data_IF_375633648211
#
_entry.id   IF_375633648211
#
_cell.length_a   1.000
_cell.length_b   1.000
_cell.length_c   1.000
_cell.angle_alpha   90.00
_cell.angle_beta   90.00
_cell.angle_gamma   90.00
#
_symmetry.space_group_name_H-M   'P 1'
#
loop_
_entity.id
_entity.type
_entity.pdbx_description
1 polymer ?
#
# COMPACT_ATOMS: atom_id res chain seq x y z
N UNK A 1 7.47 3.90 -21.39
CA UNK A 1 8.82 4.66 -21.37
C UNK A 1 8.78 5.85 -22.29
N UNK A 2 8.82 7.09 -22.21
CA UNK A 2 9.26 8.11 -23.27
C UNK A 2 10.58 8.17 -23.63
N UNK A 3 10.29 8.00 -25.26
CA UNK A 3 11.30 8.04 -25.97
C UNK A 3 11.96 9.30 -25.67
N UNK A 4 13.27 9.20 -25.50
CA UNK A 4 14.06 10.75 -25.46
C UNK A 4 14.20 11.07 -26.76
N UNK A 5 13.78 12.34 -27.07
CA UNK A 5 14.57 12.90 -28.38
C UNK A 5 15.59 12.81 -29.11
N UNK A 6 16.90 12.13 -28.15
CA UNK A 6 18.51 11.79 -28.61
C UNK A 6 18.62 10.58 -29.01
N UNK A 7 17.36 9.79 -29.14
CA UNK A 7 17.46 8.65 -30.39
C UNK A 7 18.54 7.60 -29.28
N UNK A 8 17.92 7.55 -27.94
CA UNK A 8 18.70 6.65 -27.29
C UNK A 8 17.57 5.26 -27.04
N UNK A 9 17.93 4.07 -27.63
CA UNK A 9 16.85 2.96 -27.74
C UNK A 9 17.05 2.22 -26.37
N UNK A 10 16.20 2.05 -26.06
CA UNK A 10 16.15 0.88 -24.68
C UNK A 10 15.79 -0.41 -25.55
N UNK A 11 16.88 -1.14 -25.55
CA UNK A 11 16.38 -2.45 -26.11
C UNK A 11 16.42 -3.40 -25.00
N UNK A 12 16.70 -3.75 -23.92
CA UNK A 12 16.31 -4.39 -23.15
C UNK A 12 15.77 -4.03 -21.65
N UNK A 13 14.83 -5.04 -20.86
CA UNK A 13 14.54 -4.71 -19.67
C UNK A 13 14.72 -5.59 -18.64
N UNK A 14 15.10 -5.02 -17.26
CA UNK A 14 15.13 -6.33 -16.25
C UNK A 14 14.49 -5.79 -15.00
N UNK A 15 13.16 -7.20 -14.54
CA UNK A 15 12.39 -6.62 -13.40
C UNK A 15 12.87 -7.53 -12.81
N UNK A 16 13.22 -7.28 -11.72
CA UNK A 16 13.93 -8.04 -10.76
C UNK A 16 13.50 -7.50 -8.95
N UNK A 17 12.58 -8.93 -8.34
CA UNK A 17 12.37 -8.71 -6.70
C UNK A 17 13.55 -7.94 -5.81
N UNK A 18 12.80 -6.74 -5.47
CA UNK A 18 13.82 -5.84 -4.47
C UNK A 18 14.20 -6.95 -3.01
N UNK A 19 13.00 -7.22 -2.46
CA UNK A 19 13.16 -8.14 -0.96
C UNK A 19 13.43 -9.43 -0.64
N UNK A 20 13.42 -10.74 -1.75
CA UNK A 20 13.27 -11.69 -1.91
C UNK A 20 13.62 -12.19 -3.26
N UNK A 21 15.70 -12.43 -3.47
CA UNK A 21 16.04 -12.94 -4.73
C UNK A 21 15.65 -14.26 -4.99
N UNK A 22 15.12 -15.08 -4.02
CA UNK A 22 14.71 -16.49 -4.55
C UNK A 22 13.43 -16.75 -5.70
N UNK A 23 12.56 -15.41 -5.12
CA UNK A 23 11.51 -15.27 -6.26
C UNK A 23 12.28 -14.63 -7.89
N UNK A 24 10.79 -15.02 -8.96
CA UNK A 24 11.48 -14.56 -10.21
C UNK A 24 11.65 -13.78 -10.42
N UNK A 25 12.86 -13.00 -11.41
CA UNK A 25 12.93 -11.93 -12.35
C UNK A 25 12.32 -12.14 -13.74
N UNK A 26 12.53 -11.30 -14.13
CA UNK A 26 12.42 -11.11 -15.57
C UNK A 26 13.56 -10.61 -16.23
N UNK A 27 14.27 -11.01 -17.00
CA UNK A 27 15.41 -9.93 -17.79
C UNK A 27 15.18 -10.41 -19.41
N UNK A 28 14.84 -9.79 -20.48
CA UNK A 28 15.08 -10.04 -21.73
C UNK A 28 15.14 -8.79 -22.33
N UNK A 29 15.39 -9.33 -23.86
CA UNK A 29 15.48 -7.87 -25.12
C UNK A 29 13.72 -7.62 -25.19
N UNK A 30 13.43 -6.21 -25.92
CA UNK A 30 12.50 -6.07 -26.04
C UNK A 30 12.52 -6.25 -27.60
N UNK A 31 11.51 -6.13 -28.15
CA UNK A 31 10.58 -6.49 -29.39
C UNK A 31 10.96 -5.35 -30.30
N UNK A 32 10.95 -5.31 -31.77
CA UNK A 32 10.85 -4.24 -32.53
C UNK A 32 9.80 -3.12 -31.80
N UNK A 33 8.47 -4.53 -32.30
CA UNK A 33 7.11 -3.26 -31.88
C UNK A 33 7.30 -3.17 -30.19
N UNK A 34 8.05 -3.13 -29.53
CA UNK A 34 7.64 -2.69 -28.20
C UNK A 34 8.59 -1.50 -27.86
N UNK A 35 10.01 -1.86 -28.66
CA UNK A 35 10.38 -0.13 -28.99
C UNK A 35 9.66 0.66 -29.50
N UNK A 36 9.10 0.39 -30.57
CA UNK A 36 9.01 1.08 -31.47
C UNK A 36 7.62 1.69 -30.41
N UNK A 37 6.41 1.10 -29.31
CA UNK A 37 5.29 1.49 -29.49
C UNK A 37 5.55 2.33 -27.65
N UNK A 38 6.85 1.87 -27.37
CA UNK A 38 7.65 2.95 -25.70
C UNK A 38 6.74 1.82 -24.38
N UNK A 39 6.21 0.78 -24.69
CA UNK A 39 5.58 0.06 -23.67
C UNK A 39 5.96 -1.50 -24.21
N UNK A 40 6.22 -2.37 -22.76
CA UNK A 40 6.28 -3.70 -23.04
C UNK A 40 5.28 -4.23 -21.72
N UNK A 41 4.70 -5.51 -22.45
CA UNK A 41 3.97 -6.53 -21.21
C UNK A 41 4.85 -7.56 -20.63
N UNK A 42 4.92 -7.57 -19.16
CA UNK A 42 5.48 -8.57 -18.75
C UNK A 42 4.40 -9.59 -17.76
N UNK A 43 4.39 -10.34 -17.98
CA UNK A 43 3.91 -11.67 -17.07
C UNK A 43 4.65 -12.43 -16.10
N UNK A 44 3.79 -13.35 -15.44
CA UNK A 44 4.70 -14.50 -14.50
C UNK A 44 5.32 -13.91 -13.01
N UNK A 45 4.88 -12.22 -12.67
CA UNK A 45 5.60 -11.66 -11.70
C UNK A 45 4.72 -12.24 -10.51
N UNK A 46 5.66 -12.65 -9.31
CA UNK A 46 4.76 -13.12 -8.31
C UNK A 46 3.85 -11.97 -7.64
N UNK A 47 2.33 -12.33 -7.09
CA UNK A 47 1.83 -10.82 -6.60
C UNK A 47 2.84 -10.53 -5.11
N UNK A 48 1.66 -9.50 -4.82
CA UNK A 48 2.38 -8.48 -3.65
C UNK A 48 3.46 -8.16 -2.93
N UNK A 49 4.59 -8.47 -4.37
CA UNK A 49 6.32 -8.25 -4.66
C UNK A 49 6.45 -7.05 -4.85
N UNK A 50 7.25 -6.79 -4.19
CA UNK A 50 8.12 -5.57 -4.59
C UNK A 50 9.46 -5.67 -5.92
N UNK A 51 9.71 -5.22 -7.12
CA UNK A 51 10.15 -5.01 -8.21
C UNK A 51 10.92 -3.79 -8.40
N UNK A 52 12.21 -3.88 -8.61
CA UNK A 52 12.85 -3.26 -9.61
C UNK A 52 12.69 -3.36 -10.86
N UNK A 53 12.36 -2.20 -11.74
CA UNK A 53 12.19 -1.91 -13.35
C UNK A 53 13.67 -1.43 -13.62
N UNK A 54 14.72 -2.20 -14.74
CA UNK A 54 15.59 -1.20 -15.15
C UNK A 54 15.82 -1.41 -16.87
N UNK A 55 15.88 -0.35 -17.19
CA UNK A 55 15.92 -0.18 -18.64
C UNK A 55 17.28 0.10 -19.14
N UNK A 56 17.64 -0.73 -20.41
CA UNK A 56 18.84 -0.46 -20.60
C UNK A 56 19.31 -0.74 -21.98
N UNK A 57 20.33 0.26 -22.71
CA UNK A 57 20.38 0.24 -24.01
C UNK A 57 21.80 -0.17 -23.89
N UNK A 58 21.73 -1.73 -24.45
CA UNK A 58 22.93 -3.15 -24.79
C UNK A 58 23.94 -2.36 -25.59
N UNK A 59 23.71 -1.36 -26.93
CA UNK A 59 24.44 -0.65 -27.56
C UNK A 59 25.95 0.07 -26.92
N UNK A 60 25.62 0.33 -26.27
CA UNK A 60 26.74 0.90 -25.06
C UNK A 60 27.43 -0.11 -24.11
N UNK A 61 28.85 0.32 -24.65
CA UNK A 61 30.07 -0.39 -23.57
C UNK A 61 29.30 -0.35 -22.26
N UNK A 62 28.95 -1.48 -21.63
CA UNK A 62 29.11 -1.84 -19.98
C UNK A 62 30.20 -1.05 -19.11
N UNK A 63 30.36 0.49 -19.41
CA UNK A 63 31.48 0.75 -18.56
C UNK A 63 30.91 1.12 -17.16
N UNK A 64 29.41 1.24 -16.80
CA UNK A 64 29.24 1.10 -15.76
C UNK A 64 28.02 -0.16 -16.33
N UNK A 65 27.06 -0.65 -14.82
CA UNK A 65 26.44 -1.41 -14.93
C UNK A 65 24.77 -0.72 -14.63
N UNK A 66 24.84 0.41 -15.18
CA UNK A 66 23.74 1.24 -14.53
C UNK A 66 23.11 1.48 -15.17
N UNK A 67 21.86 1.14 -15.06
CA UNK A 67 20.25 1.01 -15.83
C UNK A 67 20.12 2.70 -16.06
N UNK A 68 19.52 2.67 -17.53
CA UNK A 68 19.18 3.93 -17.91
C UNK A 68 18.12 4.66 -16.77
N UNK A 69 16.85 4.21 -16.28
CA UNK A 69 16.13 4.14 -15.60
C UNK A 69 15.82 3.55 -14.91
N UNK A 70 15.55 3.37 -13.30
CA UNK A 70 15.13 2.73 -12.64
C UNK A 70 13.62 3.07 -11.92
N UNK A 71 12.67 2.32 -12.11
CA UNK A 71 11.60 2.73 -11.36
C UNK A 71 11.09 1.08 -10.30
N UNK A 72 10.47 1.41 -9.39
CA UNK A 72 10.05 0.64 -8.41
C UNK A 72 8.44 0.51 -8.13
N UNK A 73 7.71 -0.79 -8.19
CA UNK A 73 6.71 -0.64 -8.64
C UNK A 73 6.08 -2.23 -7.51
N UNK A 74 5.13 -2.43 -6.46
CA UNK A 74 4.57 -3.59 -6.03
C UNK A 74 3.29 -4.04 -7.35
N UNK A 75 3.52 -5.35 -7.46
CA UNK A 75 2.55 -6.12 -7.90
C UNK A 75 1.37 -6.29 -7.37
N UNK A 76 -0.23 -6.37 -7.85
CA UNK A 76 -1.40 -6.55 -6.78
C UNK A 76 -1.46 -7.73 -6.79
N UNK A 77 -2.12 -8.17 -5.32
CA UNK A 77 -2.73 -9.35 -4.87
C UNK A 77 -2.10 -9.74 -3.93
N UNK A 78 -2.47 -10.77 -3.01
CA UNK A 78 -1.88 -10.90 -1.85
C UNK A 78 -0.86 -12.04 -2.22
N UNK A 79 0.34 -11.71 -1.14
CA UNK A 79 1.78 -12.25 -0.74
C UNK A 79 1.05 -14.22 -0.49
N UNK A 80 2.17 -14.79 -0.73
CA UNK A 80 2.32 -16.32 -0.25
C UNK A 80 2.02 -16.29 1.44
N UNK A 81 2.29 -15.45 1.97
CA UNK A 81 1.92 -15.38 3.43
C UNK A 81 0.86 -14.99 4.06
N UNK A 82 0.29 -13.86 2.94
CA UNK A 82 -0.67 -13.32 3.36
C UNK A 82 -2.15 -14.02 4.21
N UNK A 83 -2.66 -13.44 5.26
CA UNK A 83 -3.53 -14.32 5.93
C UNK A 83 -5.36 -13.59 4.80
N UNK A 84 -5.90 -14.84 4.05
CA UNK A 84 -6.78 -14.45 3.64
C UNK A 84 -8.52 -14.44 4.35
N UNK A 85 -8.87 -13.03 4.57
CA UNK A 85 -9.81 -12.75 5.02
C UNK A 85 -11.08 -13.64 4.56
N UNK A 86 -11.79 -14.31 5.31
CA UNK A 86 -13.13 -14.98 4.60
C UNK A 86 -14.23 -13.70 4.78
N UNK A 87 -14.84 -13.52 3.73
CA UNK A 87 -16.46 -13.37 3.99
C UNK A 87 -17.32 -12.94 5.35
N UNK A 88 -17.70 -14.33 6.37
CA UNK A 88 -17.75 -13.98 7.36
C UNK A 88 -16.68 -13.89 8.51
N UNK A 89 -15.43 -13.48 8.32
CA UNK A 89 -14.18 -13.29 9.44
C UNK A 89 -14.23 -12.07 9.92
N UNK A 90 -14.35 -11.90 11.46
CA UNK A 90 -14.68 -10.45 12.54
C UNK A 90 -12.91 -9.80 12.04
N UNK A 91 -13.18 -9.36 11.08
CA UNK A 91 -11.90 -8.06 10.81
C UNK A 91 -11.29 -7.79 12.09
N UNK A 92 -12.41 -7.11 12.58
CA UNK A 92 -11.88 -6.19 13.53
C UNK A 92 -10.94 -6.84 15.03
N UNK A 93 -11.16 -8.46 15.08
CA UNK A 93 -11.19 -9.31 16.44
C UNK A 93 -9.55 -9.94 15.52
N UNK A 94 -9.51 -9.80 14.34
CA UNK A 94 -8.31 -10.29 13.71
C UNK A 94 -7.05 -9.06 13.66
N UNK A 95 -7.52 -7.93 13.02
CA UNK A 95 -6.60 -7.25 13.78
C UNK A 95 -6.22 -6.38 15.21
N UNK A 96 -6.89 -7.01 16.03
CA UNK A 96 -6.88 -6.67 17.37
C UNK A 96 -5.53 -7.79 17.77
N UNK A 97 -6.29 -8.90 17.77
CA UNK A 97 -5.12 -10.06 17.77
C UNK A 97 -3.76 -9.79 17.06
N UNK A 98 -3.39 -9.20 15.59
CA UNK A 98 -2.11 -8.60 15.21
C UNK A 98 -1.52 -7.78 16.18
N UNK A 99 -2.56 -6.86 17.02
CA UNK A 99 -2.00 -6.21 18.28
C UNK A 99 -0.95 -7.08 19.33
N UNK A 100 -1.70 -7.70 20.01
CA UNK A 100 -1.38 -7.98 21.04
C UNK A 100 -1.10 -9.32 21.05
N UNK A 101 -1.15 -10.31 19.35
CA UNK A 101 -0.22 -11.74 20.04
C UNK A 101 1.07 -11.63 19.20
N UNK A 102 1.98 -12.02 20.44
CA UNK A 102 3.20 -11.41 19.83
C UNK A 102 3.27 -12.88 18.68
N UNK A 103 2.83 -13.75 18.36
CA UNK A 103 3.22 -15.06 17.69
C UNK A 103 3.19 -14.32 16.24
N UNK A 104 2.33 -13.34 16.03
CA UNK A 104 1.74 -12.38 14.77
C UNK A 104 2.87 -11.45 14.40
N UNK A 105 3.42 -11.30 13.29
CA UNK A 105 4.47 -10.69 12.70
C UNK A 105 4.14 -9.27 13.06
N UNK A 106 4.78 -8.70 13.12
CA UNK A 106 4.85 -6.94 12.50
C UNK A 106 4.66 -7.06 10.93
N UNK A 107 3.64 -6.23 10.58
CA UNK A 107 3.72 -5.72 8.84
C UNK A 107 2.90 -7.34 8.00
N UNK A 108 2.30 -7.84 9.03
CA UNK A 108 1.67 -8.81 8.68
C UNK A 108 0.40 -8.37 7.37
N UNK A 109 0.05 -9.21 6.74
CA UNK A 109 -1.01 -8.69 5.36
C UNK A 109 -2.25 -9.72 5.34
N UNK A 110 -3.22 -8.86 5.66
CA UNK A 110 -4.93 -9.05 5.74
C UNK A 110 -4.93 -8.76 4.17
N UNK A 111 -5.72 -10.06 3.40
CA UNK A 111 -6.05 -9.99 2.68
C UNK A 111 -7.88 -10.09 2.14
N UNK A 112 -8.38 -9.17 1.82
CA UNK A 112 -10.05 -8.77 1.53
C UNK A 112 -10.64 -9.24 0.54
N UNK A 113 -11.40 -10.23 0.01
CA UNK A 113 -12.22 -10.57 -1.00
C UNK A 113 -12.72 -9.10 -1.73
N UNK A 114 -12.92 -9.38 -2.90
CA UNK A 114 -13.68 -8.15 -3.82
C UNK A 114 -14.67 -8.11 -3.54
N UNK A 115 -15.67 -7.24 -3.15
CA UNK A 115 -17.23 -6.74 -2.72
C UNK A 115 -17.70 -7.14 -1.65
N UNK A 116 -16.42 -7.84 -0.35
CA UNK A 116 -16.77 -7.78 1.12
C UNK A 116 -16.98 -6.48 1.41
N UNK A 117 -17.89 -6.69 3.03
CA UNK A 117 -17.70 -5.59 3.57
C UNK A 117 -17.67 -5.85 5.36
N UNK A 118 -16.35 -5.17 5.91
CA UNK A 118 -16.37 -5.46 7.37
C UNK A 118 -16.73 -4.55 7.93
N UNK A 119 -17.07 -4.45 9.51
CA UNK A 119 -17.35 -3.43 10.27
C UNK A 119 -16.06 -3.58 11.69
N UNK A 120 -15.10 -2.35 11.69
CA UNK A 120 -14.04 -2.95 12.24
C UNK A 120 -14.50 -1.55 13.80
N UNK A 121 -14.53 -2.36 14.52
CA UNK A 121 -14.39 -1.50 15.80
C UNK A 121 -13.10 -0.26 15.77
N UNK A 122 -13.36 0.66 16.96
CA UNK A 122 -12.04 1.22 17.29
C UNK A 122 -11.12 1.12 18.26
N UNK A 123 -9.26 0.78 17.65
CA UNK A 123 -9.04 0.56 18.51
C UNK A 123 -7.20 1.46 18.39
N UNK A 124 -6.10 0.81 19.46
CA UNK A 124 -4.96 1.24 19.70
C UNK A 124 -4.19 0.97 19.30
N UNK A 125 -3.76 0.64 17.44
CA UNK A 125 -2.41 0.38 16.82
C UNK A 125 -1.08 0.32 17.92
N UNK A 126 -1.05 -0.75 18.22
CA UNK A 126 0.56 -0.97 18.92
C UNK A 126 1.77 -1.71 17.87
N UNK A 127 1.34 -2.66 16.61
CA UNK A 127 2.16 -2.98 15.53
C UNK A 127 1.40 -2.44 13.82
N UNK A 128 2.48 -2.60 13.29
CA UNK A 128 1.81 -2.42 11.95
C UNK A 128 1.62 -3.24 11.46
N UNK A 129 0.28 -3.31 9.81
CA UNK A 129 0.34 -4.40 9.23
C UNK A 129 0.31 -3.70 8.01
N UNK A 130 -0.64 -4.60 6.98
CA UNK A 130 -0.80 -4.38 5.69
C UNK A 130 -2.51 -4.80 5.89
N UNK A 131 -2.85 -4.14 5.40
CA UNK A 131 -4.43 -4.37 4.57
C UNK A 131 -4.79 -4.39 3.44
N UNK A 132 -5.20 -5.16 2.56
CA UNK A 132 -5.37 -4.70 1.12
C UNK A 132 -6.31 -5.61 0.34
N UNK A 133 -6.81 -4.96 -0.33
CA UNK A 133 -7.94 -5.36 -1.08
C UNK A 133 -7.89 -6.15 -2.06
N UNK A 134 -8.44 -6.66 -2.57
CA UNK A 134 -8.65 -7.71 -4.08
C UNK A 134 -8.80 -6.93 -5.58
N UNK A 135 -7.99 -6.55 -6.00
CA UNK A 135 -8.27 -5.92 -7.69
C UNK A 135 -9.33 -6.53 -8.49
N UNK A 136 -9.91 -7.94 -8.08
CA UNK A 136 -10.47 -8.37 -9.23
C UNK A 136 -12.09 -8.34 -9.02
N UNK A 137 -12.80 -6.85 -9.01
CA UNK A 137 -13.79 -6.88 -8.96
C UNK A 137 -13.76 -5.51 -8.39
N UNK A 138 -15.36 -5.58 -7.45
CA UNK A 138 -15.64 -4.60 -6.45
C UNK A 138 -14.85 -4.42 -5.41
N UNK A 139 -14.20 -3.29 -4.78
CA UNK A 139 -13.31 -2.44 -3.99
C UNK A 139 -14.14 -2.84 -2.74
N UNK A 140 -13.17 -3.88 -1.96
CA UNK A 140 -13.86 -4.31 -0.62
C UNK A 140 -13.97 -2.92 0.68
N UNK A 141 -15.12 -3.01 1.35
CA UNK A 141 -15.44 -1.61 2.01
C UNK A 141 -14.94 -2.31 3.38
N UNK A 142 -14.48 -1.28 4.13
CA UNK A 142 -14.21 -1.19 5.65
C UNK A 142 -14.76 -0.47 6.17
N UNK A 143 -16.27 -0.63 7.30
CA UNK A 143 -16.97 0.40 7.54
C UNK A 143 -16.56 0.96 9.15
N UNK A 144 -15.81 1.84 9.37
CA UNK A 144 -15.40 2.36 10.75
C UNK A 144 -16.69 2.47 11.97
N UNK A 145 -16.34 2.09 12.92
CA UNK A 145 -17.40 2.22 14.18
C UNK A 145 -16.72 3.34 14.97
N UNK A 146 -15.60 4.27 14.64
CA UNK A 146 -14.78 4.86 15.07
C UNK A 146 -13.77 5.41 14.26
N UNK A 147 -13.06 6.24 15.41
CA UNK A 147 -11.75 6.50 14.56
C UNK A 147 -10.62 5.53 15.01
N UNK A 148 -9.46 5.29 14.49
CA UNK A 148 -8.77 4.26 15.02
C UNK A 148 -7.60 5.22 15.76
N UNK A 149 -6.67 4.99 16.51
CA UNK A 149 -5.69 5.74 17.42
C UNK A 149 -3.83 4.65 17.23
N UNK A 150 -3.59 5.53 17.70
CA UNK A 150 -2.04 5.02 18.02
C UNK A 150 -1.56 4.97 19.39
N UNK A 151 -1.16 3.40 19.57
CA UNK A 151 -1.01 3.32 21.44
C UNK A 151 0.87 4.72 21.85
N UNK A 152 0.47 4.54 22.87
CA UNK A 152 1.40 5.49 23.61
C UNK A 152 3.11 4.77 23.20
N UNK A 153 3.69 5.77 23.01
CA UNK A 153 5.58 5.36 22.60
C UNK A 153 5.40 3.85 21.73
N UNK A 154 4.65 3.26 20.80
CA UNK A 154 4.46 2.58 19.64
C UNK A 154 5.63 3.14 18.70
N UNK A 155 6.25 2.28 17.71
CA UNK A 155 7.25 2.17 16.77
C UNK A 155 6.77 1.09 15.67
N UNK A 156 6.00 1.71 14.88
CA UNK A 156 5.45 0.97 13.68
C UNK A 156 6.69 0.87 12.40
N UNK A 157 7.12 0.12 11.65
CA UNK A 157 7.73 -0.08 10.58
C UNK A 157 7.17 0.08 9.55
N UNK A 158 5.74 -0.27 9.46
CA UNK A 158 5.14 0.22 8.46
C UNK A 158 3.28 -0.13 8.71
N UNK A 159 2.56 1.14 8.09
CA UNK A 159 1.18 0.72 7.99
C UNK A 159 0.49 1.25 6.60
N UNK A 160 0.14 -0.14 6.28
CA UNK A 160 -0.14 -0.14 4.84
C UNK A 160 -1.29 -0.41 4.30
N UNK A 161 -2.36 0.23 3.31
CA UNK A 161 -3.64 0.23 2.73
C UNK A 161 -3.76 0.40 1.71
N UNK A 162 -4.16 -0.73 1.03
CA UNK A 162 -4.18 -1.24 -0.39
C UNK A 162 -5.06 -1.23 -1.30
N UNK A 163 -6.18 -0.78 -1.89
CA UNK A 163 -7.47 -0.44 -2.97
C UNK A 163 -8.41 -0.88 -1.84
N UNK A 164 -8.97 -0.38 -0.95
CA UNK A 164 -10.12 -0.24 0.16
C UNK A 164 -10.82 0.81 -0.04
N UNK A 165 -12.30 0.76 0.20
CA UNK A 165 -12.94 2.05 0.31
C UNK A 165 -13.25 1.43 2.12
N UNK A 166 -12.41 3.15 2.86
CA UNK A 166 -13.04 3.14 3.95
C UNK A 166 -14.32 4.23 4.01
N UNK A 167 -15.16 3.66 4.94
CA UNK A 167 -16.67 4.38 5.12
C UNK A 167 -16.62 4.58 6.70
N UNK A 168 -17.72 5.72 7.12
CA UNK A 168 -17.36 5.92 8.61
C UNK A 168 -19.41 5.91 8.57
N UNK A 169 -20.21 4.99 9.07
CA UNK A 169 -21.49 5.09 9.68
C UNK A 169 -22.06 6.08 9.85
N UNK A 170 -21.20 6.33 11.58
CA UNK A 170 -21.84 7.49 12.74
C UNK A 170 -20.76 8.86 12.21
N UNK A 171 -21.91 9.74 12.40
CA UNK A 171 -21.23 10.86 11.93
C UNK A 171 -20.52 11.86 12.69
N UNK A 172 -19.33 11.48 12.90
CA UNK A 172 -18.00 12.02 13.54
C UNK A 172 -17.27 11.70 14.33
N UNK A 173 -16.15 11.19 13.33
CA UNK A 173 -14.87 10.78 13.36
C UNK A 173 -14.05 11.34 12.50
N UNK A 174 -13.03 10.71 12.41
CA UNK A 174 -11.75 10.86 11.88
C UNK A 174 -11.30 9.33 11.25
N UNK A 175 -10.61 9.20 10.61
CA UNK A 175 -9.83 7.78 10.09
C UNK A 175 -8.91 7.30 11.08
N UNK A 176 -8.16 8.42 11.45
CA UNK A 176 -7.35 8.63 12.63
C UNK A 176 -7.31 9.12 13.67
N UNK A 177 -7.58 9.11 14.46
CA UNK A 177 -7.90 10.21 15.92
C UNK A 177 -6.31 10.45 16.85
N UNK A 178 -4.96 10.58 16.69
CA UNK A 178 -4.12 10.47 17.74
C UNK A 178 -3.71 11.38 18.89
N UNK A 179 -3.68 10.82 20.02
CA UNK A 179 -3.47 11.79 21.09
C UNK A 179 -2.11 11.54 21.77
N UNK A 180 -1.63 10.82 21.52
CA UNK A 180 -0.13 9.69 22.41
C UNK A 180 0.82 9.95 21.31
N UNK A 181 1.86 9.94 22.01
CA UNK A 181 3.48 10.19 21.14
C UNK A 181 3.91 8.63 20.40
N UNK A 182 4.05 8.28 19.43
CA UNK A 182 4.53 7.32 18.35
C UNK A 182 5.37 8.02 17.49
N UNK A 183 5.59 6.59 16.47
CA UNK A 183 6.33 6.92 15.62
C UNK A 183 5.81 5.95 15.17
N UNK A 184 5.98 6.13 13.35
CA UNK A 184 5.52 5.50 12.35
C UNK A 184 6.91 5.86 10.87
N UNK A 185 7.26 4.57 10.53
CA UNK A 185 8.30 4.97 9.44
C UNK A 185 7.68 5.34 8.55
N UNK A 186 6.84 4.45 8.18
CA UNK A 186 6.06 4.26 6.69
C UNK A 186 4.80 4.17 6.57
N UNK A 187 4.24 5.28 5.86
CA UNK A 187 2.58 4.99 6.25
C UNK A 187 2.17 4.94 4.62
N UNK A 188 1.37 4.16 4.05
CA UNK A 188 1.01 4.11 2.50
C UNK A 188 -0.50 3.74 1.97
N UNK A 189 -0.79 4.31 1.53
CA UNK A 189 -2.53 4.34 1.23
C UNK A 189 -2.67 4.41 -0.70
N UNK A 190 -2.51 3.06 -1.25
CA UNK A 190 -2.55 3.16 -2.54
C UNK A 190 -4.13 2.70 -3.37
N UNK A 191 -4.76 3.66 -4.43
CA UNK A 191 -5.81 3.39 -4.66
C UNK A 191 -7.16 2.84 -3.58
N UNK A 192 -6.64 3.64 -2.85
CA UNK A 192 -7.90 3.55 -1.38
C UNK A 192 -9.29 4.56 -1.46
N UNK A 193 -10.37 4.56 -0.97
CA UNK A 193 -11.40 5.44 -1.01
C UNK A 193 -11.48 5.92 0.28
N UNK A 194 -11.93 7.07 0.75
CA UNK A 194 -12.28 7.46 2.36
C UNK A 194 -13.32 8.48 2.18
N UNK A 195 -14.92 7.93 2.34
CA UNK A 195 -16.00 8.31 2.00
C UNK A 195 -16.87 8.40 3.34
N UNK A 196 -17.31 10.14 3.43
CA UNK A 196 -18.08 10.02 4.56
C UNK A 196 -17.16 10.75 6.23
N UNK A 197 -15.65 10.58 5.69
CA UNK A 197 -15.08 11.03 7.02
C UNK A 197 -15.66 12.24 7.59
N UNK A 198 -16.42 12.73 7.88
CA UNK A 198 -16.93 14.35 8.28
C UNK A 198 -15.86 15.00 8.97
N UNK A 199 -15.13 14.66 10.15
CA UNK A 199 -14.48 15.36 11.11
C UNK A 199 -12.67 15.44 10.36
N UNK A 200 -12.39 14.64 9.93
CA UNK A 200 -11.64 14.39 8.57
C UNK A 200 -10.63 13.19 8.42
N UNK A 201 -9.56 13.21 7.57
CA UNK A 201 -8.84 11.68 7.24
C UNK A 201 -7.89 11.79 8.65
N UNK A 202 -6.69 12.14 9.20
CA UNK A 202 -6.06 12.25 10.13
C UNK A 202 -5.86 13.43 10.86
N UNK A 203 -6.18 12.93 12.38
CA UNK A 203 -5.98 13.97 13.72
C UNK A 203 -4.91 13.92 14.57
N UNK A 204 -4.15 14.74 14.67
CA UNK A 204 -2.96 15.05 15.52
C UNK A 204 -3.47 15.98 16.73
N UNK A 205 -3.88 15.08 17.63
CA UNK A 205 -4.01 15.77 19.33
C UNK A 205 -2.90 16.01 19.99
N UNK A 206 -2.90 16.89 20.85
CA UNK A 206 -2.27 17.25 22.27
C UNK A 206 -0.37 17.41 21.33
N UNK A 207 0.26 17.95 22.11
CA UNK A 207 1.61 18.61 22.32
C UNK A 207 2.33 17.26 22.14
N UNK A 208 1.84 15.99 22.33
CA UNK A 208 3.17 15.10 22.44
C UNK A 208 3.56 14.60 21.50
N UNK A 209 4.43 13.71 21.04
CA UNK A 209 5.50 13.65 19.87
C UNK A 209 5.43 13.02 19.21
N UNK A 210 4.75 13.24 17.50
CA UNK A 210 4.21 12.31 16.91
C UNK A 210 4.79 11.79 15.35
N UNK A 211 5.59 11.34 15.24
CA UNK A 211 6.45 11.13 13.65
C UNK A 211 5.66 10.39 12.75
N UNK A 212 5.68 10.34 11.60
CA UNK A 212 5.38 10.00 10.72
C UNK A 212 6.95 10.25 9.65
N UNK A 213 7.79 8.78 9.11
CA UNK A 213 9.05 9.68 8.71
C UNK A 213 8.36 9.90 6.91
N UNK A 214 7.81 8.62 6.57
CA UNK A 214 7.74 8.98 5.42
C UNK A 214 5.55 8.10 5.24
N UNK A 215 5.28 9.09 4.21
CA UNK A 215 3.62 8.81 3.54
C UNK A 215 3.64 8.85 2.38
N UNK A 216 2.73 8.14 2.22
CA UNK A 216 3.00 7.97 0.28
C UNK A 216 1.32 8.09 0.06
N UNK A 217 0.39 8.63 -0.49
CA UNK A 217 -1.35 8.60 -0.96
C UNK A 217 -1.09 8.51 -2.83
N UNK A 218 -1.18 7.44 -3.26
CA UNK A 218 -1.25 7.11 -4.93
C UNK A 218 -2.96 6.83 -4.89
N UNK A 219 -3.60 7.62 -6.20
CA UNK A 219 -4.58 7.22 -6.69
C UNK A 219 -5.60 7.15 -5.34
N UNK A 220 -5.94 7.76 -4.49
CA UNK A 220 -6.54 7.91 -3.58
C UNK A 220 -7.55 9.23 -3.41
N UNK A 221 -8.96 8.73 -3.32
CA UNK A 221 -10.59 9.60 -3.80
C UNK A 221 -10.61 9.79 -1.88
N UNK A 222 -10.97 10.84 -1.79
CA UNK A 222 -11.35 11.73 -0.71
C UNK A 222 -12.99 12.31 -1.21
N UNK A 223 -14.02 11.70 -0.37
CA UNK A 223 -15.56 12.43 -1.11
C UNK A 223 -16.17 12.45 1.01
N UNK A 224 -16.78 13.45 0.74
CA UNK A 224 -17.74 13.75 1.91
C UNK A 224 -17.00 14.00 3.07
N UNK A 225 -15.77 14.42 2.87
CA UNK A 225 -14.50 14.30 4.10
C UNK A 225 -14.32 15.74 4.87
N UNK A 226 -14.41 15.92 5.86
CA UNK A 226 -13.55 17.12 6.52
C UNK A 226 -14.51 18.42 6.46
N UNK A 227 -15.94 18.34 5.98
CA UNK A 227 -16.89 19.16 6.21
C UNK A 227 -17.95 19.88 7.21
N UNK A 228 -17.77 18.59 8.41
CA UNK A 228 -18.23 19.22 9.93
C UNK A 228 -16.76 19.81 10.99
N UNK A 229 -17.67 21.66 10.94
CA UNK A 229 -17.01 22.31 11.65
C UNK A 229 -17.78 21.69 13.00
N UNK A 230 -16.63 21.51 14.36
CA UNK A 230 -17.15 21.87 15.58
C UNK A 230 -18.23 22.56 15.50
N UNK A 231 -19.32 22.13 16.40
CA UNK A 231 -20.61 22.83 17.08
C UNK A 231 -19.71 23.34 18.43
#
# INVERSE_FOLDING_TARGET
>A
WKKDNKQNPVDSISIMPMMDTTLPGVSRYLTIEEMMQGYAEVDGLTKNTLYAVNLYDTSKPRKYDKPYNQVTFRTAGPSAMSIQVGLEDDLSAMLLDNDVDPEVPEGTEYYLPAGSSYRVTPFSLMKGFRLAGSRDGVKPVVVLEGSWSIAEGSYLSSLEFDNIEFRHEANNNYFMNTSKAYTIENVSFVNCDFISLRRGFWRHQSANAKYIMNLEMEGCRFEGCGWQTSA
#
